data_IF_716846603936
#
_entry.id   IF_716846603936
#
_cell.length_a   1.000
_cell.length_b   1.000
_cell.length_c   1.000
_cell.angle_alpha   90.00
_cell.angle_beta   90.00
_cell.angle_gamma   90.00
#
_symmetry.space_group_name_H-M   'P 1'
#
loop_
_entity.id
_entity.type
_entity.pdbx_description
1 polymer ?
#
# COMPACT_ATOMS: atom_id res chain seq x y z
N UNK A 1 15.36 -53.96 -8.02
CA UNK A 1 14.36 -52.31 -7.97
C UNK A 1 13.07 -53.14 -8.58
N UNK A 2 12.11 -52.35 -7.40
CA UNK A 2 10.90 -52.22 -7.29
C UNK A 2 10.39 -52.21 -8.63
N UNK A 3 9.46 -52.23 -9.27
CA UNK A 3 8.55 -51.49 -10.30
C UNK A 3 7.65 -49.99 -9.77
N UNK A 4 8.50 -49.20 -10.58
CA UNK A 4 7.88 -47.35 -10.17
C UNK A 4 6.33 -47.99 -11.23
N UNK A 5 5.62 -47.41 -10.64
CA UNK A 5 4.07 -48.15 -11.09
C UNK A 5 3.44 -46.18 -11.53
N UNK A 6 4.09 -45.87 -13.45
CA UNK A 6 3.55 -44.59 -13.86
C UNK A 6 1.93 -44.21 -13.59
N UNK A 7 1.18 -44.93 -12.94
CA UNK A 7 -0.17 -44.58 -12.63
C UNK A 7 0.08 -43.43 -11.14
N UNK A 8 0.75 -43.81 -10.78
CA UNK A 8 0.95 -42.64 -9.26
C UNK A 8 1.73 -40.97 -10.22
N UNK A 9 2.16 -41.05 -11.55
CA UNK A 9 2.10 -39.84 -12.03
C UNK A 9 1.14 -38.54 -12.50
N UNK A 10 0.26 -39.64 -13.07
CA UNK A 10 -1.13 -38.99 -13.71
C UNK A 10 -2.16 -38.92 -12.27
N UNK A 11 -2.09 -39.78 -11.41
CA UNK A 11 -2.88 -39.50 -10.08
C UNK A 11 -2.68 -38.13 -9.57
N UNK A 12 -1.12 -38.01 -9.11
CA UNK A 12 -0.65 -37.34 -8.33
C UNK A 12 -1.47 -35.72 -8.73
N UNK A 13 -0.77 -35.60 -9.90
CA UNK A 13 -1.17 -34.04 -10.31
C UNK A 13 -2.94 -33.61 -10.28
N UNK A 14 -3.48 -34.85 -10.57
CA UNK A 14 -4.91 -34.35 -10.91
C UNK A 14 -5.47 -34.10 -9.24
N UNK A 15 -5.32 -35.16 -8.29
CA UNK A 15 -5.36 -34.70 -7.16
C UNK A 15 -5.13 -33.24 -6.52
N UNK A 16 -3.63 -32.86 -6.36
CA UNK A 16 -3.57 -31.09 -6.42
C UNK A 16 -3.95 -30.74 -7.04
N UNK A 17 -4.44 -30.64 -7.84
CA UNK A 17 -5.13 -29.41 -8.95
C UNK A 17 -7.09 -29.69 -8.61
N UNK A 18 -7.35 -30.63 -8.18
CA UNK A 18 -8.48 -30.60 -7.59
C UNK A 18 -8.57 -30.06 -6.05
N UNK A 19 -7.71 -30.54 -5.29
CA UNK A 19 -7.28 -29.59 -4.11
C UNK A 19 -7.01 -28.22 -4.36
N UNK A 20 -6.16 -27.69 -4.94
CA UNK A 20 -6.12 -26.57 -5.40
C UNK A 20 -7.94 -25.78 -5.92
N UNK A 21 -8.30 -25.80 -6.31
CA UNK A 21 -9.26 -25.50 -7.03
C UNK A 21 -10.60 -25.75 -5.66
N UNK A 22 -10.92 -26.55 -4.78
CA UNK A 22 -11.24 -27.06 -3.73
C UNK A 22 -10.86 -25.48 -2.51
N UNK A 23 -9.69 -25.59 -2.46
CA UNK A 23 -9.10 -24.80 -1.64
C UNK A 23 -9.51 -23.22 -1.58
N UNK A 24 -9.46 -22.74 -3.41
CA UNK A 24 -9.94 -21.53 -4.03
C UNK A 24 -11.61 -21.17 -3.51
N UNK A 25 -12.40 -22.07 -4.06
CA UNK A 25 -13.90 -22.08 -3.58
C UNK A 25 -14.04 -22.25 -1.98
N UNK A 26 -13.65 -22.65 -1.01
CA UNK A 26 -13.59 -22.26 -0.38
C UNK A 26 -12.93 -20.98 0.49
N UNK A 27 -11.82 -20.62 -0.04
CA UNK A 27 -11.61 -19.05 0.45
C UNK A 27 -12.36 -17.48 -0.24
N UNK A 28 -12.95 -17.90 -1.40
CA UNK A 28 -14.14 -17.20 -1.50
C UNK A 28 -15.37 -17.30 -0.72
N UNK A 29 -15.64 -18.84 -0.68
CA UNK A 29 -16.95 -18.58 0.43
C UNK A 29 -16.76 -18.55 1.84
N UNK A 30 -15.85 -17.95 2.31
CA UNK A 30 -15.40 -17.70 3.43
C UNK A 30 -15.34 -16.31 3.15
N UNK A 31 -15.01 -15.70 2.37
CA UNK A 31 -14.81 -13.97 1.81
C UNK A 31 -16.39 -13.53 2.17
N UNK A 32 -17.12 -14.16 0.91
CA UNK A 32 -18.52 -14.09 0.98
C UNK A 32 -19.51 -14.10 2.20
N UNK A 33 -19.32 -15.07 3.04
CA UNK A 33 -20.37 -15.41 3.83
C UNK A 33 -19.75 -14.65 5.06
N UNK A 34 -18.35 -13.93 5.52
CA UNK A 34 -17.34 -13.10 6.33
C UNK A 34 -17.75 -11.90 6.53
N UNK A 35 -17.93 -11.29 7.60
CA UNK A 35 -18.14 -9.85 7.47
C UNK A 35 -17.42 -8.84 6.58
N UNK A 36 -16.22 -8.93 5.90
CA UNK A 36 -16.23 -7.91 4.93
C UNK A 36 -16.33 -8.07 3.41
N UNK A 37 -16.85 -9.60 3.45
CA UNK A 37 -17.94 -9.99 2.04
C UNK A 37 -19.73 -9.46 2.51
N UNK A 38 -19.81 -9.44 3.68
CA UNK A 38 -21.47 -8.79 4.20
C UNK A 38 -21.06 -7.46 3.81
N UNK A 39 -20.13 -6.89 4.32
CA UNK A 39 -20.05 -5.15 4.13
C UNK A 39 -20.31 -4.88 2.51
N UNK A 40 -19.44 -5.51 1.52
CA UNK A 40 -19.45 -5.35 0.56
C UNK A 40 -20.65 -5.51 -0.44
N UNK A 41 -21.37 -6.88 0.15
CA UNK A 41 -22.67 -7.05 -0.59
C UNK A 41 -23.79 -5.82 -0.23
N UNK A 42 -23.66 -5.51 1.30
CA UNK A 42 -24.69 -4.28 1.74
C UNK A 42 -24.24 -3.12 1.09
N UNK A 43 -22.91 -2.45 0.45
CA UNK A 43 -22.25 -1.85 -0.25
C UNK A 43 -23.60 -1.14 -1.25
N UNK A 44 -23.59 -2.45 -2.24
CA UNK A 44 -24.36 -2.37 -3.44
C UNK A 44 -23.14 -2.10 -4.42
N UNK A 45 -24.14 -1.70 -5.57
CA UNK A 45 -23.80 -0.75 -6.45
C UNK A 45 -22.92 0.64 -5.67
N UNK A 46 -22.10 0.70 -6.11
CA UNK A 46 -21.18 1.92 -5.27
C UNK A 46 -20.83 2.73 -6.71
N UNK A 47 -21.22 4.03 -7.28
CA UNK A 47 -20.48 4.38 -8.13
C UNK A 47 -19.23 5.95 -7.58
N UNK A 48 -18.01 5.97 -7.87
CA UNK A 48 -17.38 6.78 -7.47
C UNK A 48 -16.82 7.84 -8.91
N UNK A 49 -16.60 8.78 -8.70
CA UNK A 49 -15.69 10.02 -9.77
C UNK A 49 -14.17 9.34 -9.96
N UNK A 50 -14.55 9.58 -11.19
CA UNK A 50 -12.77 9.41 -11.65
C UNK A 50 -12.03 10.59 -11.54
N UNK A 51 -10.78 10.45 -10.86
CA UNK A 51 -10.19 11.59 -10.72
C UNK A 51 -8.83 11.67 -11.21
N UNK A 52 -8.80 12.08 -12.39
CA UNK A 52 -7.22 12.73 -13.23
C UNK A 52 -7.19 14.06 -13.03
N UNK A 53 -6.20 14.61 -12.65
CA UNK A 53 -5.11 15.76 -12.55
C UNK A 53 -5.22 16.21 -14.02
N UNK A 54 -5.65 17.33 -14.40
CA UNK A 54 -5.86 18.38 -15.19
C UNK A 54 -4.29 18.03 -15.71
N UNK A 55 -3.62 18.17 -16.90
CA UNK A 55 -2.38 18.49 -17.44
C UNK A 55 -1.42 16.86 -17.38
N UNK A 56 -2.22 15.80 -16.63
CA UNK A 56 -1.22 13.90 -16.65
C UNK A 56 -1.11 13.92 -17.84
N UNK A 57 -0.62 13.02 -18.09
CA UNK A 57 -0.41 12.06 -19.41
C UNK A 57 -0.83 10.58 -18.51
N UNK A 58 -2.13 9.56 -19.63
CA UNK A 58 -1.83 8.92 -19.29
C UNK A 58 -1.40 7.40 -19.56
N UNK A 59 -0.53 7.03 -19.58
CA UNK A 59 0.24 6.10 -20.36
C UNK A 59 0.47 4.60 -20.04
N UNK A 60 -0.82 4.37 -19.08
CA UNK A 60 -0.49 3.20 -18.14
C UNK A 60 -2.05 3.31 -16.61
N UNK A 61 -1.70 4.72 -16.70
CA UNK A 61 -2.32 4.57 -15.32
C UNK A 61 -1.94 5.45 -14.20
N UNK A 62 -3.08 5.99 -13.44
CA UNK A 62 -2.71 6.20 -11.83
C UNK A 62 -3.21 5.51 -11.15
N UNK A 63 -2.22 4.82 -10.02
CA UNK A 63 -2.25 4.05 -8.90
C UNK A 63 -1.64 4.79 -7.51
N UNK A 64 -2.05 4.21 -6.73
CA UNK A 64 -1.56 4.73 -5.10
C UNK A 64 -1.08 5.85 -4.28
N UNK A 65 -2.52 6.35 -4.59
CA UNK A 65 -3.01 7.98 -3.96
C UNK A 65 -2.30 7.94 -2.36
N UNK A 66 -1.82 9.08 -2.07
CA UNK A 66 -1.70 9.79 -0.64
C UNK A 66 -1.58 11.08 -0.94
N UNK A 67 -2.73 11.74 -0.01
CA UNK A 67 -3.07 13.18 0.19
C UNK A 67 -2.60 13.39 1.75
N UNK A 68 -2.31 14.74 1.58
CA UNK A 68 -2.03 16.16 2.81
C UNK A 68 -2.42 17.15 2.61
N UNK A 69 -2.82 17.96 3.26
CA UNK A 69 -2.98 19.08 3.14
C UNK A 69 -2.23 20.00 4.04
N UNK A 70 -1.88 21.60 3.64
CA UNK A 70 -1.22 22.31 4.49
C UNK A 70 -2.64 22.64 5.59
N UNK A 71 -1.29 23.26 6.58
CA UNK A 71 -1.81 23.87 7.68
C UNK A 71 -3.54 24.10 7.65
N UNK A 72 -3.17 25.12 6.93
CA UNK A 72 -4.55 26.07 6.99
C UNK A 72 -5.77 25.30 6.10
N UNK A 73 -5.43 24.10 5.64
CA UNK A 73 -6.38 23.69 4.45
C UNK A 73 -6.52 24.42 3.52
N UNK A 74 -5.82 25.18 2.57
CA UNK A 74 -5.90 25.94 1.48
C UNK A 74 -5.72 25.18 0.51
N UNK A 75 -4.33 24.41 0.45
CA UNK A 75 -3.96 23.10 -0.27
C UNK A 75 -3.80 22.08 -0.15
N UNK A 76 -4.41 21.31 -0.79
CA UNK A 76 -4.40 19.81 -1.01
C UNK A 76 -2.70 19.19 -1.62
N UNK A 77 -2.20 18.21 -1.52
CA UNK A 77 -1.21 17.55 -2.27
C UNK A 77 -1.69 16.63 -2.31
N UNK A 78 -1.27 15.77 -3.90
CA UNK A 78 -1.32 14.35 -3.89
C UNK A 78 -0.53 13.73 -4.80
N UNK A 79 -0.24 12.83 -3.95
CA UNK A 79 1.48 11.95 -4.68
C UNK A 79 0.81 10.40 -4.80
N UNK A 80 1.15 10.33 -6.18
CA UNK A 80 0.64 9.08 -6.65
C UNK A 80 1.81 8.28 -7.47
N UNK A 81 1.48 6.89 -7.37
CA UNK A 81 1.94 6.02 -8.82
C UNK A 81 1.36 6.37 -10.37
N UNK A 82 2.71 6.98 -11.12
CA UNK A 82 2.42 7.24 -12.44
C UNK A 82 2.63 5.82 -13.29
N UNK A 83 2.02 4.66 -13.75
CA UNK A 83 2.48 4.02 -14.98
C UNK A 83 2.47 4.46 -16.08
N UNK A 84 3.73 3.80 -16.63
CA UNK A 84 4.09 4.46 -18.24
C UNK A 84 4.59 3.03 -19.24
N UNK A 85 4.74 2.85 -20.10
CA UNK A 85 5.51 2.05 -21.33
C UNK A 85 4.77 1.28 -21.75
N UNK A 86 5.11 0.57 -22.76
CA UNK A 86 4.64 -0.71 -23.72
C UNK A 86 4.99 -1.46 -23.61
N UNK A 87 5.23 -2.31 -21.42
CA UNK A 87 4.70 -3.42 -21.36
C UNK A 87 3.38 -3.91 -21.02
N UNK A 88 2.54 -5.11 -21.67
CA UNK A 88 1.59 -5.14 -21.19
C UNK A 88 1.35 -6.50 -20.29
N UNK A 89 0.09 -6.61 -19.42
CA UNK A 89 -0.90 -5.13 -19.01
C UNK A 89 -0.63 -4.36 -18.15
N UNK A 90 0.81 -4.30 -17.80
CA UNK A 90 1.31 -3.39 -16.63
C UNK A 90 2.69 -2.84 -17.24
N UNK A 91 2.26 -1.30 -17.33
CA UNK A 91 3.27 -0.57 -17.69
C UNK A 91 5.25 -0.62 -17.11
N UNK A 92 6.07 -0.51 -18.19
CA UNK A 92 7.55 -0.51 -17.28
C UNK A 92 7.63 -0.29 -16.50
N UNK A 93 7.22 1.47 -16.51
CA UNK A 93 7.67 2.38 -15.53
C UNK A 93 6.47 2.33 -14.46
N UNK A 94 7.17 3.01 -13.30
CA UNK A 94 5.90 3.55 -12.40
C UNK A 94 7.06 4.57 -11.37
N UNK A 95 6.72 5.74 -11.97
CA UNK A 95 7.02 7.12 -11.13
C UNK A 95 5.95 7.52 -9.84
N UNK A 96 7.05 8.14 -9.31
CA UNK A 96 5.97 9.24 -8.00
C UNK A 96 5.74 10.48 -8.85
N UNK A 97 4.29 10.75 -9.32
CA UNK A 97 3.98 12.22 -9.48
C UNK A 97 3.43 12.85 -8.66
N UNK A 98 3.10 14.13 -8.56
CA UNK A 98 2.30 14.88 -7.67
C UNK A 98 1.47 16.15 -8.51
N UNK A 99 0.34 16.25 -7.67
CA UNK A 99 -0.67 17.24 -7.98
C UNK A 99 -1.03 17.95 -6.84
N UNK A 100 -1.99 18.97 -7.50
CA UNK A 100 -2.13 19.92 -6.33
C UNK A 100 -3.99 20.29 -6.01
N UNK A 101 -4.77 20.29 -5.18
CA UNK A 101 -5.60 21.24 -5.27
C UNK A 101 -5.92 22.49 -4.25
N UNK A 102 -6.80 23.59 -4.66
CA UNK A 102 -7.39 24.66 -3.67
C UNK A 102 -8.67 24.43 -3.71
N UNK A 103 -9.56 23.60 -4.04
CA UNK A 103 -11.13 23.48 -3.88
C UNK A 103 -11.27 22.40 -3.12
N UNK A 104 -10.99 21.82 -2.47
CA UNK A 104 -10.96 20.67 -0.93
C UNK A 104 -10.88 19.52 -2.13
N UNK A 105 -10.72 19.87 -2.90
CA UNK A 105 -10.19 18.53 -3.95
C UNK A 105 -11.31 18.28 -5.17
N UNK A 106 -12.15 19.22 -5.41
CA UNK A 106 -12.83 19.31 -6.24
C UNK A 106 -12.57 19.37 -8.18
N UNK A 107 -11.34 19.47 -7.78
CA UNK A 107 -10.41 19.73 -9.00
C UNK A 107 -8.56 19.55 -8.65
N UNK A 108 -8.00 18.33 -9.83
CA UNK A 108 -6.80 18.34 -9.48
C UNK A 108 -6.11 19.17 -10.89
N UNK A 109 -4.87 19.64 -10.47
CA UNK A 109 -3.90 20.13 -11.49
C UNK A 109 -2.31 19.14 -10.85
N UNK A 110 -2.05 18.33 -12.18
CA UNK A 110 -0.51 18.03 -12.24
C UNK A 110 0.43 19.17 -12.01
N UNK A 111 1.29 19.01 -11.29
CA UNK A 111 2.81 20.45 -10.76
C UNK A 111 3.65 19.24 -11.43
N UNK A 112 4.16 17.99 -11.10
CA UNK A 112 5.82 17.42 -11.62
C UNK A 112 5.71 15.95 -11.27
N UNK A 113 6.75 15.43 -12.13
CA UNK A 113 7.46 14.30 -11.34
C UNK A 113 8.36 14.16 -10.44
N UNK A 114 8.08 13.93 -9.69
CA UNK A 114 8.73 13.67 -8.04
C UNK A 114 9.96 12.80 -7.78
N UNK A 115 9.80 11.14 -8.57
CA UNK A 115 10.72 10.15 -8.51
C UNK A 115 10.68 9.47 -9.74
N UNK A 116 10.75 10.17 -10.94
CA UNK A 116 11.07 9.17 -12.04
C UNK A 116 11.87 7.71 -12.23
N UNK A 117 11.04 6.76 -12.45
CA UNK A 117 11.54 5.77 -13.25
C UNK A 117 12.30 5.42 -14.06
N UNK A 118 13.60 4.62 -13.59
CA UNK A 118 14.97 4.82 -14.80
C UNK A 118 15.29 3.13 -14.76
N UNK A 119 15.98 3.44 -16.03
CA UNK A 119 16.44 2.42 -16.39
C UNK A 119 17.79 2.21 -15.86
N UNK A 120 18.30 0.61 -15.13
CA UNK A 120 19.56 0.77 -14.64
C UNK A 120 20.24 -0.79 -14.76
N UNK A 121 20.77 -1.04 -13.96
CA UNK A 121 21.67 -2.83 -13.78
C UNK A 121 21.74 -2.90 -12.56
N UNK A 122 21.29 -4.10 -12.33
CA UNK A 122 21.13 -4.43 -10.14
C UNK A 122 22.66 -5.06 -10.72
N UNK A 123 23.30 -4.90 -9.73
CA UNK A 123 24.46 -5.94 -9.04
C UNK A 123 24.65 -6.72 -8.23
N UNK A 124 24.50 -7.79 -8.60
CA UNK A 124 24.51 -9.03 -7.30
C UNK A 124 25.46 -9.37 -7.06
N UNK A 125 25.55 -10.00 -5.71
CA UNK A 125 26.70 -9.80 -4.54
C UNK A 125 27.68 -11.01 -5.23
N UNK A 126 27.65 -11.80 -6.33
CA UNK A 126 28.69 -12.31 -6.56
C UNK A 126 29.20 -11.60 -8.10
N UNK A 127 29.01 -10.42 -7.90
CA UNK A 127 29.27 -9.72 -9.33
C UNK A 127 28.56 -9.47 -10.31
N UNK A 128 27.28 -10.37 -10.21
CA UNK A 128 26.41 -10.57 -11.93
C UNK A 128 25.94 -9.34 -11.96
N UNK A 129 26.43 -8.96 -13.13
CA UNK A 129 24.71 -7.87 -13.31
C UNK A 129 23.62 -7.72 -14.51
N UNK A 130 22.32 -7.33 -13.97
CA UNK A 130 21.55 -7.43 -14.39
C UNK A 130 20.50 -6.52 -14.99
N UNK A 131 20.30 -6.25 -16.19
CA UNK A 131 19.35 -5.34 -16.79
C UNK A 131 18.17 -5.03 -16.33
N UNK A 132 17.79 -3.99 -16.03
CA UNK A 132 15.84 -3.94 -15.57
C UNK A 132 16.07 -2.28 -15.54
N UNK A 133 15.14 -2.03 -13.99
CA UNK A 133 14.81 -0.96 -13.83
C UNK A 133 14.49 -0.18 -12.08
N UNK A 134 14.82 0.95 -11.95
CA UNK A 134 14.00 0.98 -10.64
C UNK A 134 12.43 1.89 -10.47
N UNK A 135 11.34 1.27 -9.98
CA UNK A 135 10.68 1.93 -9.57
C UNK A 135 9.90 2.69 -8.79
N UNK A 136 9.43 3.40 -8.48
CA UNK A 136 9.02 4.28 -7.23
C UNK A 136 7.56 4.15 -6.92
N UNK A 137 7.18 3.11 -6.11
CA UNK A 137 5.27 3.07 -5.75
C UNK A 137 5.28 2.77 -4.33
N UNK A 138 4.08 3.29 -4.18
CA UNK A 138 3.03 3.80 -3.14
C UNK A 138 3.85 5.00 -2.32
N UNK A 139 3.50 6.03 -3.05
CA UNK A 139 3.80 7.45 -1.96
C UNK A 139 3.03 7.46 -1.25
N UNK A 140 3.67 8.01 0.12
CA UNK A 140 2.89 8.69 1.09
C UNK A 140 3.72 9.65 1.66
N UNK A 141 2.45 10.78 1.40
CA UNK A 141 3.27 12.12 2.16
C UNK A 141 2.21 12.37 3.29
N UNK A 142 3.00 13.02 4.00
CA UNK A 142 2.62 14.01 5.27
C UNK A 142 3.03 15.32 5.04
N UNK A 143 3.03 16.25 5.98
CA UNK A 143 3.16 17.47 6.61
C UNK A 143 3.18 17.38 7.91
N UNK A 144 4.45 17.46 8.10
CA UNK A 144 5.16 17.58 9.85
C UNK A 144 5.14 18.96 10.41
N UNK A 145 4.21 19.63 10.72
CA UNK A 145 4.07 20.95 11.36
C UNK A 145 5.20 21.38 12.43
N UNK A 146 6.12 20.20 13.29
CA UNK A 146 6.35 20.49 14.34
C UNK A 146 8.19 20.23 14.16
N UNK A 147 8.36 19.80 12.92
CA UNK A 147 9.69 19.19 12.66
C UNK A 147 10.31 21.03 12.77
N UNK A 148 11.66 21.23 13.52
CA UNK A 148 11.80 22.54 13.51
C UNK A 148 12.61 22.78 12.37
N UNK A 149 13.17 22.03 11.50
CA UNK A 149 13.62 23.06 10.05
C UNK A 149 12.55 22.93 9.03
N UNK A 150 12.26 23.86 8.92
CA UNK A 150 11.22 24.05 7.78
C UNK A 150 11.24 23.68 6.42
N UNK A 151 12.68 22.89 6.25
CA UNK A 151 13.02 22.55 4.82
C UNK A 151 12.75 20.95 4.92
N UNK A 152 12.45 20.47 6.14
CA UNK A 152 11.74 18.94 6.08
C UNK A 152 10.42 18.89 6.44
N UNK A 153 9.66 19.92 6.57
CA UNK A 153 8.29 19.73 7.47
C UNK A 153 7.46 18.85 5.75
N UNK A 154 7.66 19.21 4.99
CA UNK A 154 7.14 18.04 3.85
C UNK A 154 7.69 16.68 4.06
N UNK A 155 7.13 15.66 4.10
CA UNK A 155 7.83 14.09 4.16
C UNK A 155 7.26 13.47 3.05
N UNK A 156 8.17 12.78 2.20
CA UNK A 156 7.24 11.75 1.38
C UNK A 156 8.33 10.54 1.33
N UNK A 157 7.80 9.70 1.93
CA UNK A 157 7.84 8.31 1.66
C UNK A 157 7.61 7.43 0.29
N UNK A 158 8.31 6.36 0.21
CA UNK A 158 8.57 5.73 -1.40
C UNK A 158 8.99 4.47 -1.28
N UNK A 159 7.94 3.37 -1.17
CA UNK A 159 9.19 2.30 -2.45
C UNK A 159 9.67 2.19 -3.26
N UNK A 160 10.97 1.99 -3.15
CA UNK A 160 11.76 1.56 -4.44
C UNK A 160 12.28 0.52 -4.42
N UNK A 161 11.78 -0.23 -5.31
CA UNK A 161 12.34 -1.49 -6.01
C UNK A 161 12.71 -1.67 -7.73
N UNK A 162 13.89 -2.96 -7.18
CA UNK A 162 13.88 -2.87 -8.93
C UNK A 162 13.22 -4.30 -9.53
N UNK A 163 13.14 -3.52 -11.11
CA UNK A 163 12.31 -4.80 -11.43
C UNK A 163 13.11 -5.58 -13.00
N UNK A 164 12.86 -6.31 -13.58
CA UNK A 164 13.43 -7.25 -14.42
C UNK A 164 12.79 -6.81 -15.61
N UNK A 165 13.59 -6.89 -17.34
CA UNK A 165 12.42 -6.77 -18.26
C UNK A 165 11.59 -7.62 -18.28
N UNK A 166 11.35 -8.94 -17.56
CA UNK A 166 10.41 -9.60 -17.61
C UNK A 166 9.41 -9.13 -16.74
N UNK A 167 9.62 -8.30 -16.11
CA UNK A 167 8.13 -7.76 -15.03
C UNK A 167 8.43 -8.32 -13.77
N UNK A 168 9.41 -9.33 -13.64
CA UNK A 168 9.62 -9.71 -12.20
C UNK A 168 10.13 -8.48 -11.28
N UNK A 169 9.67 -8.56 -9.92
CA UNK A 169 10.44 -7.68 -8.79
C UNK A 169 10.97 -8.45 -8.27
N UNK A 170 12.29 -7.58 -8.12
CA UNK A 170 13.29 -8.10 -7.27
C UNK A 170 13.66 -7.28 -5.77
N UNK A 171 12.26 -8.38 -5.40
CA UNK A 171 11.73 -7.76 -3.18
C UNK A 171 12.74 -7.79 -2.63
N UNK A 172 13.40 -8.31 -2.69
CA UNK A 172 14.96 -9.23 -1.57
C UNK A 172 15.76 -7.40 -1.92
N UNK A 173 15.52 -6.20 -2.77
CA UNK A 173 16.80 -5.41 -2.94
C UNK A 173 15.83 -3.89 -2.79
N UNK A 174 14.35 -3.95 -2.12
CA UNK A 174 13.53 -2.78 -2.58
C UNK A 174 13.74 -2.28 -1.16
N UNK A 175 13.59 -1.39 -0.61
CA UNK A 175 13.78 -0.18 0.56
C UNK A 175 12.56 0.59 0.66
N UNK A 176 12.17 1.24 1.84
CA UNK A 176 11.41 2.70 1.98
C UNK A 176 12.40 4.08 1.73
N UNK A 177 11.82 4.96 0.56
CA UNK A 177 12.89 5.86 0.26
C UNK A 177 12.18 6.93 1.31
N UNK A 178 13.18 8.24 1.85
CA UNK A 178 12.78 9.21 2.47
C UNK A 178 13.16 10.31 1.20
N UNK A 179 12.32 11.67 1.16
CA UNK A 179 12.22 13.01 0.87
C UNK A 179 11.64 13.90 1.41
N UNK A 180 12.47 15.05 1.57
CA UNK A 180 11.52 15.87 2.35
C UNK A 180 11.58 17.37 1.93
N UNK A 181 10.97 18.41 2.02
CA UNK A 181 10.84 19.98 1.39
C UNK A 181 10.37 20.81 2.23
N UNK A 182 10.26 21.95 1.97
CA UNK A 182 9.52 23.13 2.41
C UNK A 182 8.42 23.28 1.67
N UNK A 183 8.19 23.35 0.89
CA UNK A 183 6.96 22.93 -0.01
C UNK A 183 6.41 22.01 -1.06
N UNK A 184 6.00 21.41 -1.11
CA UNK A 184 5.97 20.44 -2.35
C UNK A 184 6.02 20.86 -3.95
N UNK A 185 5.23 21.71 -4.10
CA UNK A 185 5.90 22.26 -5.69
C UNK A 185 7.45 22.95 -5.27
N UNK A 186 8.23 23.34 -4.54
CA UNK A 186 9.71 23.10 -4.39
C UNK A 186 10.42 22.57 -4.50
N UNK A 187 11.87 22.86 -4.02
CA UNK A 187 12.86 21.64 -3.99
C UNK A 187 12.60 20.41 -3.00
N UNK A 188 13.13 19.53 -3.45
CA UNK A 188 12.94 17.94 -2.52
C UNK A 188 14.57 17.75 -2.72
N UNK A 189 14.64 17.05 -1.16
CA UNK A 189 15.77 16.82 -0.75
C UNK A 189 16.19 15.46 -2.02
N UNK A 190 17.45 14.94 -1.79
CA UNK A 190 18.04 14.20 -2.37
C UNK A 190 17.24 12.45 -1.90
N UNK A 191 16.87 11.42 -2.51
CA UNK A 191 16.21 10.26 -2.21
C UNK A 191 17.19 9.24 -1.41
N UNK A 192 16.68 9.45 0.17
CA UNK A 192 17.43 8.62 0.82
C UNK A 192 17.09 7.18 1.44
N UNK A 193 17.49 6.44 1.18
CA UNK A 193 16.92 4.64 1.37
C UNK A 193 16.60 4.92 2.83
N UNK A 194 15.84 4.88 3.35
CA UNK A 194 15.67 5.04 4.91
C UNK A 194 15.50 3.74 5.44
N UNK A 195 14.69 2.98 5.16
CA UNK A 195 14.04 1.73 5.94
C UNK A 195 14.49 -0.03 5.15
N UNK A 196 15.27 -0.55 5.13
CA UNK A 196 16.07 -1.58 4.53
C UNK A 196 15.09 -3.25 5.74
N UNK A 197 15.29 -4.14 5.36
CA UNK A 197 15.29 -5.51 6.29
C UNK A 197 16.24 -5.98 6.39
N UNK A 198 17.04 -6.07 7.49
CA UNK A 198 18.08 -6.75 8.11
C UNK A 198 19.02 -6.60 6.84
N UNK A 199 19.62 -7.79 5.86
CA UNK A 199 20.38 -7.40 4.77
C UNK A 199 19.91 -7.07 3.54
N UNK A 200 18.87 -7.09 3.74
CA UNK A 200 17.99 -6.48 2.00
C UNK A 200 17.85 -4.82 2.70
N UNK A 201 17.91 -4.08 1.15
CA UNK A 201 18.80 -4.78 0.19
C UNK A 201 20.07 -5.00 0.19
N UNK A 202 20.70 -6.08 -0.66
CA UNK A 202 22.44 -6.41 -0.27
C UNK A 202 23.33 -5.50 -0.93
N UNK A 203 24.05 -5.70 -0.40
CA UNK A 203 25.73 -5.18 -0.74
C UNK A 203 25.67 -5.10 -2.66
N UNK A 204 25.52 -3.64 -3.00
CA UNK A 204 25.97 -2.74 -2.70
C UNK A 204 24.90 -1.70 -2.21
N UNK A 205 23.74 -2.16 -2.46
CA UNK A 205 22.56 -1.55 -2.19
C UNK A 205 21.97 -1.02 -0.48
N UNK A 206 22.91 -2.22 0.32
CA UNK A 206 23.05 -1.83 1.71
C UNK A 206 23.28 -0.93 2.67
N UNK A 207 22.57 0.05 2.08
CA UNK A 207 22.65 1.61 2.60
C UNK A 207 21.76 2.25 3.56
N UNK A 208 20.71 1.90 3.76
CA UNK A 208 19.97 2.02 4.43
C UNK A 208 19.70 2.08 5.74
N UNK A 209 19.16 3.75 6.19
CA UNK A 209 19.77 3.91 7.53
C UNK A 209 19.32 3.45 9.09
N UNK A 210 18.07 2.52 8.61
CA UNK A 210 16.85 1.83 9.55
C UNK A 210 17.33 0.29 9.26
N UNK A 211 17.50 -0.01 10.30
CA UNK A 211 17.45 -1.54 9.55
C UNK A 211 15.85 -2.30 10.83
N UNK A 212 14.70 -2.34 10.10
CA UNK A 212 13.50 -2.16 10.26
C UNK A 212 13.23 -3.79 11.06
N UNK A 213 13.84 -4.61 10.98
CA UNK A 213 14.62 -6.37 11.49
C UNK A 213 14.71 -6.13 12.80
N UNK A 214 15.68 -4.89 13.38
CA UNK A 214 16.27 -4.45 14.39
C UNK A 214 15.76 -3.98 15.51
N UNK A 215 14.08 -3.17 15.25
CA UNK A 215 13.42 -2.58 16.17
C UNK A 215 12.46 -3.98 16.96
N UNK A 216 12.25 -4.94 16.31
CA UNK A 216 11.89 -5.58 17.55
C UNK A 216 11.74 -7.59 16.97
N UNK A 217 11.52 -8.11 18.10
CA UNK A 217 11.56 -9.11 17.81
C UNK A 217 10.68 -9.80 16.43
N UNK A 218 9.77 -9.65 16.46
CA UNK A 218 8.53 -9.88 15.45
C UNK A 218 8.48 -9.85 14.13
N UNK A 219 9.49 -8.67 14.13
CA UNK A 219 10.05 -8.18 12.64
C UNK A 219 11.58 -9.22 11.81
N UNK A 220 12.10 -10.05 12.82
CA UNK A 220 13.72 -10.54 12.85
C UNK A 220 13.45 -11.48 11.08
N UNK A 221 12.29 -11.93 10.87
CA UNK A 221 12.21 -12.36 9.72
C UNK A 221 11.72 -12.05 8.57
N UNK A 222 11.19 -10.72 8.62
CA UNK A 222 11.01 -9.95 7.09
C UNK A 222 11.82 -10.12 6.25
N UNK A 223 11.49 -9.88 4.57
CA UNK A 223 12.39 -9.69 4.04
C UNK A 223 12.05 -8.39 2.99
N UNK A 224 11.07 -7.74 2.84
CA UNK A 224 10.73 -6.36 2.87
C UNK A 224 9.34 -5.33 3.40
N UNK A 225 9.58 -4.92 3.42
CA UNK A 225 8.59 -3.65 3.47
C UNK A 225 8.03 -3.07 2.49
N UNK A 226 6.70 -2.92 2.55
CA UNK A 226 5.89 -2.10 1.48
C UNK A 226 4.84 -1.36 2.42
N UNK A 227 4.12 -0.39 0.92
CA UNK A 227 2.75 -0.06 1.30
C UNK A 227 2.98 1.15 2.45
N UNK A 228 4.00 1.83 2.72
CA UNK A 228 3.81 2.86 3.75
C UNK A 228 2.67 4.00 4.10
N UNK A 229 2.15 4.33 4.97
CA UNK A 229 0.93 4.91 5.67
C UNK A 229 1.69 5.84 6.45
N UNK A 230 1.21 6.98 6.53
CA UNK A 230 1.87 8.05 7.45
C UNK A 230 1.51 8.79 7.70
N UNK A 231 1.30 8.95 9.32
CA UNK A 231 0.60 10.45 9.47
C UNK A 231 1.55 11.33 10.66
N UNK A 232 1.52 12.39 11.20
CA UNK A 232 1.88 13.32 11.90
C UNK A 232 1.21 14.04 13.10
N UNK A 233 1.30 13.60 14.41
CA UNK A 233 0.15 14.29 15.45
C UNK A 233 0.73 14.41 16.63
N UNK A 234 1.08 15.25 17.63
CA UNK A 234 1.51 16.21 18.37
C UNK A 234 2.60 15.46 19.01
N UNK A 235 3.48 16.40 17.56
CA UNK A 235 4.90 16.29 17.51
C UNK A 235 5.78 15.24 16.99
N UNK A 236 4.46 13.86 16.55
CA UNK A 236 5.47 12.48 16.50
C UNK A 236 4.87 12.14 15.16
N UNK A 237 5.64 11.73 14.93
CA UNK A 237 5.54 10.50 13.29
C UNK A 237 5.26 9.25 13.74
N UNK A 238 4.25 8.62 12.83
CA UNK A 238 3.45 7.42 12.66
C UNK A 238 3.82 6.91 11.65
N UNK A 239 4.33 5.95 10.84
CA UNK A 239 4.28 5.29 9.86
C UNK A 239 3.95 3.71 9.90
N UNK A 240 2.61 3.21 9.60
CA UNK A 240 2.23 2.16 9.36
C UNK A 240 2.99 1.68 7.80
N UNK A 241 3.48 -0.04 8.04
CA UNK A 241 4.15 -0.21 6.64
C UNK A 241 3.66 -1.90 6.96
N UNK A 242 3.30 -2.90 5.36
CA UNK A 242 3.00 -3.94 5.21
C UNK A 242 4.82 -4.69 5.30
N UNK A 243 4.63 -5.69 6.26
CA UNK A 243 5.90 -6.52 6.34
C UNK A 243 5.90 -7.67 5.44
N UNK A 244 6.57 -8.24 5.00
CA UNK A 244 6.54 -9.19 3.64
C UNK A 244 7.60 -10.39 4.39
N UNK A 245 6.66 -11.43 4.63
CA UNK A 245 7.35 -12.13 5.52
C UNK A 245 6.79 -13.70 5.02
N UNK A 246 8.29 -14.41 4.11
CA UNK A 246 8.16 -15.92 3.58
C UNK A 246 7.64 -16.55 4.20
N UNK A 247 6.15 -17.47 3.94
CA UNK A 247 6.33 -18.46 4.64
C UNK A 247 5.86 -19.88 3.51
N UNK A 248 6.71 -21.33 4.39
CA UNK A 248 6.45 -21.98 3.87
C UNK A 248 5.14 -23.03 3.77
N UNK A 249 4.30 -23.05 2.73
CA UNK A 249 3.09 -24.06 2.50
C UNK A 249 3.09 -25.27 1.58
N UNK A 250 1.87 -25.78 1.71
CA UNK A 250 2.14 -27.27 0.89
C UNK A 250 2.18 -26.91 -0.25
N UNK A 251 2.02 -26.10 -0.58
CA UNK A 251 2.17 -25.56 -2.65
C UNK A 251 3.50 -24.84 -2.84
N UNK A 252 4.74 -25.09 -1.84
CA UNK A 252 5.79 -23.93 -2.24
C UNK A 252 5.90 -22.95 -0.80
N UNK A 253 6.75 -22.02 -1.60
CA UNK A 253 7.27 -20.86 -0.96
C UNK A 253 6.00 -19.66 -1.17
N UNK A 254 5.56 -19.32 -0.15
CA UNK A 254 4.12 -18.07 -0.08
C UNK A 254 4.78 -17.10 0.70
N UNK A 255 4.27 -16.08 1.03
CA UNK A 255 4.62 -14.29 2.01
C UNK A 255 3.06 -14.28 2.41
N UNK A 256 3.42 -14.19 3.45
CA UNK A 256 2.44 -13.89 4.71
C UNK A 256 3.03 -11.79 4.86
N UNK A 257 1.51 -11.75 4.88
CA UNK A 257 1.60 -10.04 5.14
C UNK A 257 1.15 -9.59 6.39
N UNK A 258 1.91 -8.67 7.21
CA UNK A 258 1.42 -8.17 8.41
C UNK A 258 0.99 -6.61 8.69
N UNK A 259 0.68 -5.71 8.72
CA UNK A 259 0.79 -4.43 9.01
C UNK A 259 1.16 -3.96 10.39
N UNK A 260 2.15 -3.30 10.50
CA UNK A 260 2.71 -2.90 12.02
C UNK A 260 2.65 -1.48 11.96
N UNK A 261 3.08 -0.77 13.24
CA UNK A 261 3.37 0.68 13.18
C UNK A 261 4.49 1.07 14.22
N UNK A 262 5.14 2.22 13.50
CA UNK A 262 6.35 2.15 14.35
C UNK A 262 6.33 4.19 14.22
N UNK A 263 6.84 4.55 15.19
CA UNK A 263 7.06 6.28 15.22
C UNK A 263 8.40 6.51 15.68
N UNK A 264 8.31 8.16 15.60
CA UNK A 264 9.44 8.89 15.43
C UNK A 264 9.49 10.47 16.23
N UNK A 265 9.79 10.38 17.79
CA UNK A 265 9.82 11.52 18.19
C UNK A 265 10.01 12.69 18.41
N UNK A 266 11.28 12.70 16.94
CA UNK A 266 12.30 13.45 16.77
C UNK A 266 12.53 13.55 14.89
N UNK A 267 11.31 13.62 14.26
CA UNK A 267 10.89 14.13 13.04
C UNK A 267 11.67 13.44 12.22
N UNK A 268 11.93 11.67 12.70
CA UNK A 268 12.47 11.10 11.55
C UNK A 268 13.90 10.43 11.82
N UNK A 269 14.03 11.46 13.05
CA UNK A 269 15.89 10.60 12.84
C UNK A 269 15.88 9.21 13.56
N UNK A 270 15.30 8.86 14.63
CA UNK A 270 15.28 7.36 15.21
C UNK A 270 13.74 7.11 14.98
N UNK A 271 13.89 5.90 15.30
CA UNK A 271 12.63 5.41 15.06
C UNK A 271 12.74 4.30 16.15
N UNK A 272 11.33 3.85 16.47
CA UNK A 272 10.71 2.18 17.31
C UNK A 272 9.54 1.79 17.07
N UNK A 273 9.82 0.78 17.16
CA UNK A 273 8.39 0.24 17.53
C UNK A 273 7.59 -0.02 17.92
N UNK A 274 6.24 0.43 17.76
CA UNK A 274 4.97 0.49 18.43
C UNK A 274 3.90 -1.06 18.40
N UNK A 275 3.56 -1.17 17.64
CA UNK A 275 2.99 -2.39 17.74
C UNK A 275 2.81 -3.18 16.27
N UNK A 276 2.08 -4.45 16.40
CA UNK A 276 1.79 -5.11 15.58
C UNK A 276 0.22 -4.76 14.86
N UNK A 277 -0.27 -4.19 14.24
CA UNK A 277 -1.63 -3.75 14.06
C UNK A 277 -2.89 -4.45 13.27
N UNK A 278 -2.44 -5.15 12.19
CA UNK A 278 -2.82 -6.74 11.64
C UNK A 278 -2.12 -7.38 11.08
N UNK A 279 -2.42 -8.72 11.89
CA UNK A 279 -2.19 -9.83 11.19
C UNK A 279 -3.12 -11.13 10.98
N UNK A 280 -3.07 -11.93 10.09
CA UNK A 280 -3.37 -13.41 9.16
C UNK A 280 -4.57 -13.54 9.94
N UNK A 281 -4.29 -13.60 11.63
CA UNK A 281 -5.89 -14.15 12.22
C UNK A 281 -6.99 -13.14 12.03
N UNK A 282 -6.47 -11.66 12.56
CA UNK A 282 -7.56 -10.50 12.27
C UNK A 282 -8.02 -10.61 10.77
N UNK A 283 -7.30 -11.16 9.77
CA UNK A 283 -7.64 -11.10 8.53
C UNK A 283 -8.89 -12.28 8.48
N UNK A 284 -8.36 -13.64 9.06
CA UNK A 284 -9.44 -14.39 8.70
C UNK A 284 -10.49 -14.37 9.37
N UNK A 285 -10.66 -13.55 11.01
CA UNK A 285 -11.88 -13.53 11.38
C UNK A 285 -13.01 -12.22 10.73
N UNK A 286 -12.33 -12.11 10.03
CA UNK A 286 -12.84 -10.99 8.81
C UNK A 286 -12.96 -11.55 7.49
N UNK A 287 -13.08 -12.91 7.32
CA UNK A 287 -13.28 -13.67 6.15
C UNK A 287 -12.12 -13.13 4.78
N UNK A 288 -11.13 -12.75 5.54
CA UNK A 288 -10.17 -12.37 4.22
C UNK A 288 -8.90 -13.23 4.31
N UNK A 289 -7.64 -13.13 3.97
CA UNK A 289 -6.66 -13.88 3.70
C UNK A 289 -5.58 -13.38 4.50
N UNK A 290 -5.43 -12.38 4.53
CA UNK A 290 -4.54 -11.10 4.48
C UNK A 290 -5.50 -9.22 4.55
N UNK A 291 -4.65 -8.28 5.12
CA UNK A 291 -4.51 -7.26 4.84
C UNK A 291 -3.19 -6.73 4.22
N UNK A 292 -3.59 -5.64 2.91
CA UNK A 292 -1.97 -5.16 2.70
C UNK A 292 -2.61 -3.44 2.59
N UNK A 293 -1.75 -2.67 1.61
CA UNK A 293 -2.27 -1.60 1.53
C UNK A 293 -2.47 -0.31 2.40
N UNK A 294 -1.28 -0.10 3.67
CA UNK A 294 -1.63 0.70 4.27
C UNK A 294 -1.57 2.48 4.47
N UNK A 295 -2.37 2.88 5.24
CA UNK A 295 -2.65 4.14 5.34
C UNK A 295 -3.38 4.89 6.70
N UNK A 296 -2.75 5.82 7.13
CA UNK A 296 -3.74 6.35 8.33
C UNK A 296 -3.96 7.72 8.07
N UNK A 297 -5.20 7.60 9.11
CA UNK A 297 -6.09 9.21 8.59
C UNK A 297 -6.33 9.79 9.79
N UNK A 298 -7.21 10.70 10.10
CA UNK A 298 -7.53 11.68 11.29
C UNK A 298 -8.84 12.42 10.81
N UNK A 299 -10.23 11.64 11.27
CA UNK A 299 -11.65 12.52 11.12
C UNK A 299 -11.83 12.97 12.79
N UNK A 300 -12.69 14.33 12.97
CA UNK A 300 -13.42 14.71 13.80
C UNK A 300 -12.47 14.19 15.46
N UNK A 301 -10.92 14.11 15.66
CA UNK A 301 -10.22 13.83 16.20
C UNK A 301 -10.18 12.42 16.52
N UNK A 302 -10.29 11.83 15.56
CA UNK A 302 -10.09 9.96 15.53
C UNK A 302 -9.53 9.81 14.52
N UNK A 303 -8.42 8.58 15.08
CA UNK A 303 -7.74 7.73 14.41
C UNK A 303 -8.01 6.66 13.70
N UNK A 304 -7.96 6.63 12.55
CA UNK A 304 -8.26 5.32 11.61
C UNK A 304 -6.69 4.74 10.86
N UNK A 305 -6.48 3.03 10.77
CA UNK A 305 -5.61 2.63 9.88
C UNK A 305 -6.69 2.31 8.54
N UNK A 306 -6.82 2.73 7.47
CA UNK A 306 -6.81 2.15 6.32
C UNK A 306 -6.03 0.79 5.81
N UNK A 307 -6.91 -0.46 5.79
CA UNK A 307 -6.09 -1.44 4.97
C UNK A 307 -6.95 -2.07 3.67
N UNK A 308 -7.01 -2.53 2.59
CA UNK A 308 -6.92 -3.38 1.69
C UNK A 308 -7.35 -5.22 2.06
N UNK A 309 -8.97 -5.50 2.45
CA UNK A 309 -8.83 -7.00 2.67
C UNK A 309 -8.69 -7.80 1.23
N UNK A 310 -7.84 -8.94 1.14
CA UNK A 310 -7.38 -9.71 0.01
C UNK A 310 -7.62 -11.40 0.03
N UNK A 311 -7.70 -11.50 -0.87
CA UNK A 311 -7.71 -12.94 -0.91
C UNK A 311 -6.88 -13.73 -1.99
N UNK A 312 -5.93 -15.10 -1.80
CA UNK A 312 -5.10 -15.53 -2.75
C UNK A 312 -5.99 -16.02 -3.85
N UNK A 313 -6.69 -15.92 -4.63
CA UNK A 313 -6.90 -15.94 -5.64
C UNK A 313 -6.16 -16.26 -7.10
N UNK A 314 -6.19 -16.61 -8.36
CA UNK A 314 -5.46 -16.56 -8.84
C UNK A 314 -4.96 -14.78 -9.30
N UNK A 315 -5.75 -13.66 -8.77
CA UNK A 315 -5.17 -12.32 -9.47
C UNK A 315 -4.77 -11.62 -8.24
N UNK A 316 -4.89 -12.14 -6.73
CA UNK A 316 -4.28 -11.15 -5.48
C UNK A 316 -5.38 -9.98 -5.18
N UNK A 317 -6.21 -9.93 -5.30
CA UNK A 317 -6.98 -8.77 -6.04
C UNK A 317 -7.49 -8.28 -4.42
N UNK A 318 -7.48 -6.94 -3.94
CA UNK A 318 -8.12 -5.88 -3.20
C UNK A 318 -9.18 -6.06 -3.45
N UNK A 319 -10.26 -6.42 -2.22
CA UNK A 319 -11.90 -5.83 -1.76
C UNK A 319 -12.06 -4.69 -1.47
N UNK A 320 -11.85 -3.72 -2.06
CA UNK A 320 -11.51 -1.81 -1.50
C UNK A 320 -11.16 -1.69 -0.34
N UNK A 321 -11.62 -0.95 0.74
CA UNK A 321 -11.13 -0.60 1.63
C UNK A 321 -11.85 -0.66 2.91
N UNK A 322 -10.91 -1.12 4.11
CA UNK A 322 -11.54 -1.27 5.55
C UNK A 322 -10.75 0.04 6.52
N UNK A 323 -11.61 0.45 7.33
CA UNK A 323 -11.13 1.35 7.95
C UNK A 323 -11.58 0.68 9.66
N UNK A 324 -10.43 0.98 10.44
CA UNK A 324 -9.88 0.10 11.32
C UNK A 324 -9.94 1.45 12.53
N UNK A 325 -10.56 1.90 13.46
CA UNK A 325 -10.39 3.25 13.95
C UNK A 325 -9.06 2.33 15.54
N UNK A 326 -8.53 3.73 15.57
CA UNK A 326 -7.29 3.14 17.30
C UNK A 326 -8.67 3.47 18.66
N UNK A 327 -8.26 2.50 19.09
CA UNK A 327 -8.42 2.87 20.30
C UNK A 327 -7.49 4.01 20.81
N UNK A 328 -6.02 3.61 21.05
CA UNK A 328 -4.83 4.61 21.04
C UNK A 328 -3.82 4.63 19.99
N UNK A 329 -3.73 5.60 19.20
CA UNK A 329 -2.42 5.70 17.95
C UNK A 329 -1.12 5.50 18.76
N UNK A 330 -1.36 5.88 19.63
CA UNK A 330 0.54 6.37 20.77
C UNK A 330 0.87 4.80 20.97
N UNK A 331 0.13 3.77 21.55
CA UNK A 331 0.08 2.64 21.80
C UNK A 331 -0.09 1.44 20.15
N UNK A 332 -0.39 1.82 19.44
CA UNK A 332 -0.68 1.57 17.99
C UNK A 332 -1.77 0.53 18.40
N UNK A 333 -2.92 0.50 19.42
CA UNK A 333 -4.39 -1.00 19.40
C UNK A 333 -5.34 -0.34 18.78
N UNK A 334 -5.70 -0.96 18.06
CA UNK A 334 -7.13 -0.98 17.40
C UNK A 334 -8.41 -0.79 18.06
N UNK A 335 -9.45 -0.64 17.76
CA UNK A 335 -10.55 -0.99 18.82
C UNK A 335 -11.19 -2.72 18.32
N UNK A 336 -11.48 -2.93 19.29
CA UNK A 336 -11.60 -4.64 19.50
C UNK A 336 -13.25 -4.86 19.70
N UNK A 337 -13.72 -5.50 19.95
CA UNK A 337 -15.25 -5.81 20.63
C UNK A 337 -15.09 -6.68 21.69
N UNK A 338 -16.05 -7.24 22.14
CA UNK A 338 -16.31 -7.85 24.01
C UNK A 338 -15.32 -9.03 23.68
N UNK A 339 -15.57 -10.14 22.40
CA UNK A 339 -14.83 -10.64 22.06
C UNK A 339 -13.55 -10.90 21.60
N UNK A 340 -12.67 -9.75 21.65
CA UNK A 340 -11.66 -9.32 21.26
C UNK A 340 -11.07 -9.36 19.64
N UNK A 341 -12.57 -9.51 19.10
CA UNK A 341 -12.30 -9.13 17.36
C UNK A 341 -12.43 -8.01 16.99
N UNK A 342 -11.57 -7.60 15.40
CA UNK A 342 -11.29 -6.19 14.95
C UNK A 342 -12.82 -5.97 15.13
N UNK A 343 -12.75 -4.41 14.81
CA UNK A 343 -14.05 -4.12 14.64
C UNK A 343 -13.68 -3.21 13.25
N UNK A 344 -14.09 -3.33 12.50
CA UNK A 344 -14.45 -2.05 10.92
C UNK A 344 -15.32 -1.45 11.30
N UNK A 345 -14.89 -0.33 11.52
CA UNK A 345 -15.30 1.48 11.57
C UNK A 345 -16.23 1.99 10.23
N UNK A 346 -15.80 1.54 9.12
CA UNK A 346 -16.05 1.82 8.13
C UNK A 346 -15.46 1.02 6.59
N UNK A 347 -16.38 0.85 5.75
CA UNK A 347 -15.79 -0.03 4.40
C UNK A 347 -16.17 0.93 3.16
N UNK A 348 -15.42 0.59 2.22
CA UNK A 348 -15.38 1.19 0.74
C UNK A 348 -15.25 0.38 -0.01
N UNK A 349 -16.60 -0.07 -0.69
CA UNK A 349 -16.16 -1.14 -1.29
C UNK A 349 -15.32 -0.62 -3.06
N UNK A 350 -15.28 -1.95 -3.36
CA UNK A 350 -14.60 -1.26 -4.84
C UNK A 350 -15.98 -0.81 -5.93
N UNK A 351 -15.91 -0.19 -7.55
CA UNK A 351 -16.71 -0.03 -8.03
C UNK A 351 -17.65 -1.11 -8.99
N UNK A 352 -18.39 -1.66 -8.91
CA UNK A 352 -18.89 -2.77 -9.02
C UNK A 352 -18.76 -3.08 -11.53
N UNK A 353 -18.16 -4.01 -11.79
CA UNK A 353 -17.57 -4.34 -13.04
C UNK A 353 -16.23 -3.33 -13.31
N UNK A 354 -15.49 -3.30 -12.82
CA UNK A 354 -13.99 -2.37 -12.64
C UNK A 354 -13.52 -4.00 -11.56
N UNK A 355 -12.75 -4.02 -12.73
CA UNK A 355 -11.60 -5.38 -12.13
C UNK A 355 -11.30 -4.97 -10.97
N UNK A 356 -11.06 -5.56 -10.00
CA UNK A 356 -10.25 -5.16 -8.43
C UNK A 356 -8.49 -6.16 -8.83
N UNK A 357 -7.46 -5.50 -9.26
CA UNK A 357 -6.63 -5.94 -9.92
C UNK A 357 -5.76 -5.78 -8.25
N UNK A 358 -4.07 -6.21 -8.32
CA UNK A 358 -3.34 -6.17 -7.20
C UNK A 358 -3.65 -4.71 -6.79
N UNK A 359 -3.25 -3.93 -5.84
CA UNK A 359 -3.43 -2.63 -5.30
C UNK A 359 -4.97 -1.48 -5.15
N UNK A 360 -6.06 -2.65 -5.76
CA UNK A 360 -7.19 -2.03 -5.74
C UNK A 360 -7.96 -1.49 -4.46
N UNK A 361 -8.03 -0.68 -3.85
CA UNK A 361 -8.47 -0.53 -2.56
C UNK A 361 -7.31 0.25 -1.34
N UNK A 362 -5.97 0.47 -1.81
CA UNK A 362 -4.69 1.16 -1.34
C UNK A 362 -5.29 2.81 -0.91
N UNK A 363 -6.17 3.28 -0.17
CA UNK A 363 -7.04 4.66 -0.18
C UNK A 363 -6.21 5.66 0.90
N UNK A 364 -6.59 6.70 0.43
CA UNK A 364 -6.18 7.63 1.41
C UNK A 364 -7.59 8.83 1.62
N UNK A 365 -6.95 9.37 2.76
CA UNK A 365 -8.34 10.45 3.71
C UNK A 365 -7.73 11.62 4.10
N UNK A 366 -7.67 13.20 3.93
CA UNK A 366 -7.72 14.14 4.71
C UNK A 366 -9.12 14.47 4.23
N UNK A 367 -9.36 14.72 6.15
CA UNK A 367 -10.67 15.59 6.23
C UNK A 367 -10.70 16.98 5.59
N UNK A 368 -9.67 17.91 5.06
CA UNK A 368 -9.79 18.74 4.46
C UNK A 368 -10.34 18.33 2.94
N UNK A 369 -10.38 17.42 2.84
CA UNK A 369 -10.23 17.08 1.25
C UNK A 369 -12.09 17.04 1.03
N UNK A 370 -12.72 18.06 1.38
CA UNK A 370 -14.22 18.11 1.10
C UNK A 370 -14.93 17.83 0.25
N UNK A 371 -14.40 17.88 -0.67
CA UNK A 371 -15.15 17.76 -2.44
C UNK A 371 -14.95 16.70 -2.80
N UNK A 372 -14.07 15.88 -2.63
CA UNK A 372 -13.72 14.73 -3.00
C UNK A 372 -13.25 13.56 -2.21
N UNK A 373 -13.60 13.81 -0.66
CA UNK A 373 -13.53 12.35 0.19
C UNK A 373 -12.68 11.61 0.17
N UNK A 374 -12.15 10.64 0.35
CA UNK A 374 -11.35 9.26 0.09
C UNK A 374 -11.08 9.16 -1.10
N UNK A 375 -9.75 9.08 -1.49
CA UNK A 375 -9.64 8.88 -2.46
C UNK A 375 -8.96 7.24 -2.51
N UNK A 376 -9.55 6.30 -3.67
CA UNK A 376 -8.82 5.21 -3.67
C UNK A 376 -8.64 4.86 -5.23
N UNK A 377 -7.62 3.96 -5.47
CA UNK A 377 -7.43 3.21 -6.80
C UNK A 377 -7.93 2.11 -6.53
N UNK A 378 -8.11 2.02 -8.42
CA UNK A 378 -8.55 0.70 -8.50
C UNK A 378 -8.55 0.60 -10.10
N UNK A 379 -8.33 -1.05 -10.76
CA UNK A 379 -7.71 -1.74 -11.80
C UNK A 379 -8.48 -1.66 -12.84
N UNK A 380 -8.91 -1.40 -13.36
CA UNK A 380 -9.79 -1.27 -15.02
C UNK A 380 -8.88 -2.03 -16.20
N UNK A 381 -8.86 -3.42 -16.36
CA UNK A 381 -8.13 -3.75 -17.49
C UNK A 381 -9.00 -3.56 -18.49
N UNK A 382 -10.07 -3.51 -18.96
CA UNK A 382 -11.01 -2.77 -20.26
C UNK A 382 -10.69 -1.39 -20.77
N UNK A 383 -9.94 -0.73 -19.52
CA UNK A 383 -10.05 0.66 -19.89
C UNK A 383 -8.32 0.45 -20.65
N UNK A 384 -7.57 -0.37 -20.63
CA UNK A 384 -6.32 -0.22 -21.47
C UNK A 384 -6.12 0.62 -22.75
N UNK A 385 -5.25 2.02 -22.38
CA UNK A 385 -4.13 1.85 -21.51
C UNK A 385 -4.26 1.80 -20.08
N UNK A 386 -4.99 2.57 -20.09
CA UNK A 386 -5.28 3.30 -18.61
C UNK A 386 -6.09 2.55 -17.82
N UNK A 387 -5.20 1.23 -17.65
CA UNK A 387 -6.18 0.44 -16.48
C UNK A 387 -5.75 0.78 -15.06
N UNK A 388 -4.52 1.18 -14.28
CA UNK A 388 -4.65 2.36 -13.58
C UNK A 388 -5.58 3.28 -13.39
N UNK A 389 -6.40 3.54 -12.49
CA UNK A 389 -7.20 4.38 -12.39
C UNK A 389 -7.55 4.98 -10.75
N UNK A 390 -7.43 6.00 -10.22
CA UNK A 390 -7.56 6.39 -8.92
C UNK A 390 -9.64 7.38 -9.19
N UNK A 391 -10.37 7.35 -7.75
CA UNK A 391 -11.55 7.19 -7.88
C UNK A 391 -11.69 8.09 -6.63
N UNK A 392 -11.91 9.15 -6.44
CA UNK A 392 -13.04 10.25 -5.33
C UNK A 392 -14.40 9.32 -5.06
N UNK A 393 -14.77 9.01 -4.19
CA UNK A 393 -15.75 8.68 -3.37
C UNK A 393 -16.51 9.85 -2.69
N UNK A 394 -15.89 10.78 -2.88
CA UNK A 394 -17.09 11.98 -1.80
C UNK A 394 -17.25 11.70 -0.39
N UNK A 395 -17.03 10.58 -0.09
CA UNK A 395 -17.58 9.93 1.40
C UNK A 395 -16.60 10.56 2.33
N UNK A 396 -16.69 10.91 3.54
CA UNK A 396 -15.98 10.63 4.93
C UNK A 396 -16.43 9.42 5.78
N UNK A 397 -14.71 9.17 6.50
CA UNK A 397 -15.01 8.19 7.16
C UNK A 397 -16.28 8.07 8.05
N UNK A 398 -16.42 8.94 8.83
CA UNK A 398 -17.19 9.04 10.14
C UNK A 398 -18.88 9.71 8.86
N UNK A 399 -19.88 9.47 8.71
CA UNK A 399 -20.81 10.55 8.99
C UNK A 399 -20.87 11.39 9.82
N UNK A 400 -21.44 12.53 9.09
CA UNK A 400 -21.72 14.17 9.91
C UNK A 400 -23.02 13.36 10.49
N UNK A 401 -23.27 13.95 12.09
CA UNK A 401 -24.16 13.55 13.13
C UNK A 401 -25.09 15.06 12.31
N UNK A 402 -25.96 14.34 12.08
CA UNK A 402 -27.14 15.36 11.44
C UNK A 402 -27.41 16.31 12.37
#
# INVERSE_FOLDING_TARGET
MKKFKWSYLLVAPLVIFAFVLLSRARSEARFEAGPIGQLKQAAGDVRYAKLLPSGERLEGGLYDPSIAYAPDGSVGWLAYSSVTGDHKPIGEYVHTHLARTTNGGASWQFVKVLNPSTNSTLTLPDGKSLPGLWRYEVPTLLHDAADPDATRRWKLFVHCYFTLPNGRRMVPYGWIALRTAADPAGEWSTNAPLFGAGKSPPAPYNKTLVDVNALDASLKNIVAYSEPGAFAHDGRLYLSMTALKPRLGLGGIGVSHTIFLIGSDDHGKSWRFISTLLTPDDAKGLGCEFFDGSSLAEEDGRFFLFAAPMLRNKNEVHHGTAAFEFASLGEGQLKRDEKQQLVVAAYFAPQPGIFSGPGAGQATYDSRNTNGGLIMPQFNLKAYPEAFQIYQTGRRIVPKKS
#
